data_IF_552823651292
#
_entry.id   IF_552823651292
#
_cell.length_a   1.000
_cell.length_b   1.000
_cell.length_c   1.000
_cell.angle_alpha   90.00
_cell.angle_beta   90.00
_cell.angle_gamma   90.00
#
_symmetry.space_group_name_H-M   'P 1'
#
loop_
_entity.id
_entity.type
_entity.pdbx_description
1 polymer ?
#
# COMPACT_ATOMS: atom_id res chain seq x y z
N UNK A 1 24.56 10.09 5.82
CA UNK A 1 24.34 9.24 5.43
C UNK A 1 23.31 8.87 4.43
N UNK A 2 22.31 10.16 3.79
CA UNK A 2 21.25 10.29 3.84
C UNK A 2 20.42 10.32 2.43
N UNK A 3 20.72 10.29 1.22
CA UNK A 3 20.41 10.46 0.00
C UNK A 3 20.11 8.95 -0.63
N UNK A 4 21.23 8.61 -0.14
CA UNK A 4 21.75 7.06 -1.37
C UNK A 4 21.00 6.18 -0.60
N UNK A 5 20.52 6.19 0.90
CA UNK A 5 19.76 4.83 1.60
C UNK A 5 18.35 5.14 1.35
N UNK A 6 17.89 6.49 1.59
CA UNK A 6 16.58 6.94 0.92
C UNK A 6 16.12 6.21 -0.14
N UNK A 7 17.27 6.49 -1.51
CA UNK A 7 17.09 6.28 -2.94
C UNK A 7 17.10 4.42 -3.19
N UNK A 8 17.74 4.04 -2.14
CA UNK A 8 17.36 1.98 -2.41
C UNK A 8 16.46 1.99 -1.22
N UNK A 9 16.01 2.55 -0.45
CA UNK A 9 14.63 2.44 0.22
C UNK A 9 13.34 2.73 -0.74
N UNK A 10 13.60 3.93 -1.40
CA UNK A 10 12.50 4.18 -2.42
C UNK A 10 11.93 2.97 -3.46
N UNK A 11 13.41 2.51 -4.00
CA UNK A 11 13.22 1.70 -5.36
C UNK A 11 12.90 0.06 -5.07
N UNK A 12 13.27 0.15 -3.67
CA UNK A 12 12.60 -1.40 -3.22
C UNK A 12 11.17 -1.59 -2.67
N UNK A 13 10.61 -0.33 -2.17
CA UNK A 13 9.67 0.09 -1.60
C UNK A 13 8.48 0.03 -3.33
N UNK A 14 9.15 0.87 -4.36
CA UNK A 14 8.56 1.20 -5.89
C UNK A 14 8.10 -0.58 -5.98
N UNK A 15 9.19 -1.76 -6.10
CA UNK A 15 9.26 -3.06 -6.64
C UNK A 15 8.66 -3.95 -6.21
N UNK A 16 8.16 -3.60 -4.85
CA UNK A 16 7.36 -3.95 -4.16
C UNK A 16 6.14 -3.79 -3.88
N UNK A 17 5.55 -2.38 -4.27
CA UNK A 17 4.47 -2.02 -4.31
C UNK A 17 3.81 -2.57 -5.86
N UNK A 18 4.95 -2.55 -6.92
CA UNK A 18 4.85 -3.47 -7.79
C UNK A 18 4.21 -4.56 -7.97
N UNK A 19 4.50 -5.25 -7.17
CA UNK A 19 4.54 -6.79 -7.18
C UNK A 19 3.57 -7.21 -6.10
N UNK A 20 2.58 -6.12 -5.95
CA UNK A 20 1.51 -6.43 -5.33
C UNK A 20 -0.14 -6.40 -6.24
N UNK A 21 -1.18 -7.26 -6.41
CA UNK A 21 -2.06 -6.68 -7.69
C UNK A 21 -2.36 -5.65 -7.15
N UNK A 22 -2.91 -5.45 -8.92
CA UNK A 22 -3.69 -3.96 -9.10
C UNK A 22 -5.17 -3.42 -8.11
N UNK A 23 -5.48 -4.43 -7.66
CA UNK A 23 -6.54 -3.74 -6.25
C UNK A 23 -6.04 -4.00 -5.03
N UNK A 24 -4.58 -3.91 -4.75
CA UNK A 24 -4.13 -3.74 -2.98
C UNK A 24 -2.89 -2.59 -3.70
N UNK A 25 -2.67 -2.52 -5.04
CA UNK A 25 -1.79 -0.93 -4.88
C UNK A 25 -2.77 0.05 -4.91
N UNK A 26 -3.73 0.42 -5.58
CA UNK A 26 -4.62 1.68 -5.65
C UNK A 26 -5.36 2.00 -4.17
N UNK A 27 -5.05 0.99 -3.42
CA UNK A 27 -5.65 1.25 -2.15
C UNK A 27 -4.07 1.60 -1.09
N UNK A 28 -3.63 1.33 -1.31
CA UNK A 28 -1.79 1.69 -0.73
C UNK A 28 -1.60 3.13 -1.13
N UNK A 29 -1.55 3.57 -2.37
CA UNK A 29 -1.61 4.53 -2.71
C UNK A 29 -2.42 5.82 -2.27
N UNK A 30 -3.54 5.37 -1.51
CA UNK A 30 -5.01 6.50 -1.54
C UNK A 30 -4.91 5.98 -0.10
N UNK A 31 -4.05 5.18 0.70
CA UNK A 31 -4.01 5.38 2.15
C UNK A 31 -4.36 6.53 3.22
N UNK A 32 -4.23 7.92 2.49
CA UNK A 32 -3.70 9.00 3.33
C UNK A 32 -5.27 9.62 3.05
N UNK A 33 -6.17 8.88 2.18
CA UNK A 33 -7.44 9.60 1.65
C UNK A 33 -8.36 8.64 3.29
N UNK A 34 -9.68 9.65 3.77
CA UNK A 34 -10.82 8.61 4.46
C UNK A 34 -11.09 8.07 3.30
N UNK A 35 -11.82 6.95 4.22
CA UNK A 35 -12.10 5.45 4.24
C UNK A 35 -13.15 5.56 3.02
N UNK A 36 -14.05 6.75 3.46
CA UNK A 36 -15.01 6.40 2.65
C UNK A 36 -15.43 7.69 1.14
N UNK A 37 -14.15 8.27 1.12
CA UNK A 37 -13.63 8.43 -0.29
C UNK A 37 -13.05 8.12 -0.90
N UNK A 38 -12.30 6.75 -0.62
CA UNK A 38 -11.53 5.86 -0.96
C UNK A 38 -12.55 4.86 -1.83
N UNK A 39 -13.81 4.53 -0.69
CA UNK A 39 -14.82 3.39 -1.24
C UNK A 39 -16.03 4.04 -2.52
N UNK A 40 -16.01 5.50 -2.63
CA UNK A 40 -16.43 5.98 -3.52
C UNK A 40 -15.40 6.41 -4.64
N UNK A 41 -14.14 6.24 -4.52
CA UNK A 41 -13.21 6.36 -5.76
C UNK A 41 -13.02 5.36 -6.28
N UNK A 42 -13.32 4.12 -5.64
CA UNK A 42 -13.02 2.58 -5.97
C UNK A 42 -14.35 2.41 -6.63
N UNK A 43 -15.35 2.60 -5.64
CA UNK A 43 -16.81 2.17 -6.03
C UNK A 43 -16.67 0.33 -5.09
N UNK A 44 -16.53 0.47 -3.99
CA UNK A 44 -16.36 -0.53 -3.06
C UNK A 44 -17.12 -0.27 -1.74
N UNK A 45 -17.75 -1.08 -1.00
CA UNK A 45 -18.54 -1.05 0.33
C UNK A 45 -17.03 -0.60 0.95
N UNK A 46 -17.06 0.44 2.15
CA UNK A 46 -16.38 0.86 2.95
C UNK A 46 -15.96 -0.75 3.81
N UNK A 47 -16.33 -1.75 4.14
CA UNK A 47 -16.19 -2.74 4.69
C UNK A 47 -14.85 -3.32 3.96
N UNK A 48 -15.12 -3.44 2.49
CA UNK A 48 -14.24 -4.37 1.78
C UNK A 48 -12.79 -3.57 1.72
N UNK A 49 -13.13 -1.76 1.71
CA UNK A 49 -11.59 -1.03 1.80
C UNK A 49 -10.88 -1.15 2.78
N UNK A 50 -11.50 -0.88 4.52
CA UNK A 50 -11.35 -1.52 5.48
C UNK A 50 -10.26 -2.88 5.55
N UNK A 51 -10.81 -4.07 5.17
CA UNK A 51 -10.29 -5.24 5.23
C UNK A 51 -9.37 -5.40 3.81
N UNK A 52 -8.86 -4.99 2.61
CA UNK A 52 -8.09 -4.64 2.09
C UNK A 52 -6.44 -3.91 2.36
N UNK A 53 -7.59 -2.88 3.24
CA UNK A 53 -6.08 -1.62 3.82
C UNK A 53 -5.44 -2.66 4.86
N UNK A 54 -5.80 -3.23 5.45
CA UNK A 54 -5.43 -3.86 6.72
C UNK A 54 -4.66 -5.24 5.94
N UNK A 55 -5.32 -6.07 4.82
CA UNK A 55 -4.64 -6.80 4.51
C UNK A 55 -3.25 -6.49 3.57
N UNK A 56 -3.07 -5.02 2.99
CA UNK A 56 -2.35 -4.53 1.95
C UNK A 56 -0.65 -4.34 2.85
N UNK A 57 -1.70 -3.64 4.50
CA UNK A 57 -0.28 -3.58 5.38
C UNK A 57 0.04 -4.58 6.18
N UNK A 58 -0.74 -5.64 6.21
CA UNK A 58 0.19 -6.93 6.38
C UNK A 58 1.08 -7.22 5.48
N UNK A 59 0.66 -7.53 4.30
CA UNK A 59 1.66 -7.89 3.20
C UNK A 59 2.74 -6.99 3.11
N UNK A 60 2.50 -5.59 3.15
CA UNK A 60 4.25 -4.52 3.44
C UNK A 60 4.85 -5.05 4.21
N UNK A 61 4.43 -5.19 5.37
CA UNK A 61 4.84 -5.55 6.69
C UNK A 61 5.62 -6.45 6.89
N UNK A 62 5.04 -7.84 6.18
CA UNK A 62 5.59 -9.64 6.00
C UNK A 62 7.29 -8.78 5.04
N UNK A 63 7.02 -8.25 4.06
CA UNK A 63 7.94 -7.89 2.86
C UNK A 63 8.88 -7.26 3.62
N UNK A 64 8.62 -6.51 4.34
CA UNK A 64 9.65 -5.28 5.30
C UNK A 64 10.42 -6.08 6.25
N UNK A 65 10.00 -7.10 7.17
CA UNK A 65 10.29 -8.05 8.24
C UNK A 65 11.05 -9.11 7.62
N UNK A 66 11.02 -9.54 6.63
CA UNK A 66 11.14 -10.90 6.06
C UNK A 66 13.30 -10.66 5.61
N UNK A 67 13.45 -9.33 6.16
CA UNK A 67 14.78 -9.27 5.73
C UNK A 67 15.65 -9.35 7.39
#
# INVERSE_FOLDING_TARGET
MDDAVLGANALRLKNNLISLNLRFRCIVFLHELEIRTIALLLELPEGTVKSRLHRARNKLKILYLAE
#
